data_IF_254883275027
#
_entry.id   IF_254883275027
#
_cell.length_a   1.000
_cell.length_b   1.000
_cell.length_c   1.000
_cell.angle_alpha   90.00
_cell.angle_beta   90.00
_cell.angle_gamma   90.00
#
_symmetry.space_group_name_H-M   'P 1'
#
loop_
_entity.id
_entity.type
_entity.pdbx_description
1 polymer ?
#
# COMPACT_ATOMS: atom_id res chain seq x y z
N UNK A 1 -17.22 19.09 -16.38
CA UNK A 1 -16.70 17.63 -16.56
C UNK A 1 -15.40 17.79 -15.52
N UNK A 2 -15.21 17.09 -14.27
CA UNK A 2 -14.24 16.42 -13.63
C UNK A 2 -13.51 15.44 -14.79
N UNK A 3 -12.49 15.68 -15.66
CA UNK A 3 -11.41 14.86 -15.88
C UNK A 3 -10.76 14.02 -14.82
N UNK A 4 -11.15 12.91 -14.04
CA UNK A 4 -10.48 12.14 -12.76
C UNK A 4 -9.78 11.48 -14.22
N UNK A 5 -8.77 11.68 -14.64
CA UNK A 5 -7.45 10.53 -15.27
C UNK A 5 -7.17 9.63 -14.31
N UNK A 6 -7.94 8.32 -14.92
CA UNK A 6 -7.40 7.29 -14.22
C UNK A 6 -6.24 7.06 -14.61
N UNK A 7 -5.38 7.16 -13.68
CA UNK A 7 -4.03 7.03 -13.29
C UNK A 7 -3.69 5.59 -13.37
N UNK A 8 -2.84 4.85 -14.68
CA UNK A 8 -3.04 3.61 -14.65
C UNK A 8 -1.66 3.16 -14.20
N UNK A 9 -1.39 2.34 -13.07
CA UNK A 9 -0.10 2.14 -12.04
C UNK A 9 0.90 1.62 -13.49
N UNK A 10 2.11 2.08 -13.28
CA UNK A 10 3.14 1.99 -14.04
C UNK A 10 4.30 0.68 -13.76
N UNK A 11 3.86 0.22 -12.53
CA UNK A 11 4.83 -0.63 -11.87
C UNK A 11 3.95 -1.74 -11.02
N UNK A 12 4.92 -3.17 -11.24
CA UNK A 12 4.67 -4.26 -10.22
C UNK A 12 4.79 -4.04 -8.50
N UNK A 13 5.84 -3.12 -8.29
CA UNK A 13 6.21 -3.40 -6.89
C UNK A 13 4.98 -3.53 -5.93
N UNK A 14 4.61 -4.34 -4.73
CA UNK A 14 3.92 -4.39 -3.77
C UNK A 14 2.64 -5.31 -4.52
N UNK A 15 2.76 -5.83 -5.36
CA UNK A 15 1.47 -6.25 -5.71
C UNK A 15 1.22 -7.88 -5.32
N UNK A 16 2.23 -8.16 -4.42
CA UNK A 16 2.18 -9.58 -3.96
C UNK A 16 0.92 -9.67 -2.84
N UNK A 17 0.77 -10.86 -2.90
CA UNK A 17 0.15 -11.05 -1.67
C UNK A 17 0.50 -11.92 -0.84
N UNK A 18 -0.32 -11.28 0.41
CA UNK A 18 0.48 -11.70 2.35
C UNK A 18 0.78 -13.13 1.93
N UNK A 19 -0.17 -13.92 1.60
CA UNK A 19 -0.16 -15.49 1.42
C UNK A 19 1.60 -16.15 0.92
N UNK A 20 1.62 -15.01 -0.61
CA UNK A 20 2.72 -15.93 -1.51
C UNK A 20 4.08 -15.75 -0.86
N UNK A 21 3.99 -14.45 0.33
CA UNK A 21 5.17 -13.77 0.82
C UNK A 21 5.46 -14.90 2.13
N UNK A 22 4.30 -15.33 3.10
CA UNK A 22 4.43 -16.17 4.38
C UNK A 22 4.97 -17.53 3.74
N UNK A 23 3.94 -17.33 2.56
CA UNK A 23 5.05 -19.54 2.20
C UNK A 23 6.15 -18.90 1.30
N UNK A 24 6.94 -18.71 0.71
CA UNK A 24 7.44 -18.02 0.06
C UNK A 24 9.43 -17.95 1.44
N UNK A 25 8.85 -17.34 2.61
CA UNK A 25 9.23 -17.03 4.08
C UNK A 25 9.56 -18.63 4.35
N UNK A 26 8.77 -19.36 4.19
CA UNK A 26 8.41 -20.62 4.97
C UNK A 26 9.48 -21.65 3.96
N UNK A 27 9.44 -21.94 2.61
CA UNK A 27 10.28 -22.50 2.20
C UNK A 27 11.55 -22.18 2.55
N UNK A 28 12.20 -21.20 2.41
CA UNK A 28 13.54 -20.69 2.89
C UNK A 28 13.78 -20.99 4.14
N UNK A 29 12.94 -20.87 5.15
CA UNK A 29 13.32 -21.20 6.86
C UNK A 29 13.39 -22.48 6.69
N UNK A 30 12.47 -23.51 6.32
CA UNK A 30 11.98 -25.13 6.75
C UNK A 30 12.19 -25.51 5.59
N UNK A 31 12.32 -25.42 4.58
CA UNK A 31 12.31 -26.20 2.98
C UNK A 31 13.56 -25.84 2.62
N UNK A 32 14.65 -25.29 3.45
CA UNK A 32 16.50 -24.46 3.01
C UNK A 32 16.12 -24.32 1.28
N UNK A 33 14.95 -23.40 0.76
CA UNK A 33 15.24 -23.28 -0.66
C UNK A 33 15.96 -22.11 -0.54
N UNK A 34 16.79 -21.66 -1.25
CA UNK A 34 17.71 -20.57 -1.82
C UNK A 34 16.66 -18.96 -1.66
N UNK A 35 17.35 -18.45 -1.18
CA UNK A 35 16.55 -16.78 -1.67
C UNK A 35 15.68 -16.25 -2.61
N UNK A 36 16.71 -16.18 -3.63
CA UNK A 36 17.06 -16.41 -4.99
C UNK A 36 16.03 -17.53 -5.43
N UNK A 37 16.12 -18.31 -5.83
CA UNK A 37 15.19 -19.55 -5.85
C UNK A 37 13.57 -19.30 -5.41
N UNK A 38 13.47 -19.33 -4.19
CA UNK A 38 12.33 -18.75 -3.58
C UNK A 38 11.33 -17.63 -3.98
N UNK A 39 12.84 -16.73 -4.43
CA UNK A 39 11.76 -15.08 -5.13
C UNK A 39 11.26 -15.57 -6.84
N UNK A 40 12.43 -16.64 -7.11
CA UNK A 40 11.84 -17.36 -8.83
C UNK A 40 10.26 -17.62 -8.65
N UNK A 41 10.21 -18.54 -7.81
CA UNK A 41 9.09 -19.92 -7.59
C UNK A 41 7.81 -19.00 -7.33
N UNK A 42 7.99 -18.25 -6.60
CA UNK A 42 6.70 -16.73 -6.16
C UNK A 42 6.73 -15.81 -6.85
N UNK A 43 7.12 -15.30 -7.67
CA UNK A 43 7.29 -14.19 -8.43
C UNK A 43 7.57 -12.87 -7.43
N UNK A 44 8.22 -12.94 -6.36
CA UNK A 44 8.60 -12.12 -5.90
C UNK A 44 9.92 -11.32 -5.68
N UNK A 45 9.87 -9.60 -5.51
CA UNK A 45 10.87 -9.22 -5.46
C UNK A 45 12.41 -9.37 -4.12
N UNK A 46 13.39 -10.19 -4.81
CA UNK A 46 14.62 -10.79 -3.62
C UNK A 46 14.52 -10.12 -2.34
N UNK A 47 14.90 -8.28 -3.05
CA UNK A 47 15.11 -7.51 -1.58
C UNK A 47 13.62 -7.23 -0.40
N UNK A 48 12.74 -7.51 -1.08
CA UNK A 48 11.68 -7.65 -0.06
C UNK A 48 11.36 -9.01 0.70
N UNK A 49 11.50 -10.21 -0.09
CA UNK A 49 11.41 -11.44 0.21
C UNK A 49 12.67 -11.76 1.64
N UNK A 50 14.42 -10.96 1.12
CA UNK A 50 15.49 -11.21 1.93
C UNK A 50 14.83 -10.14 3.72
N UNK A 51 13.97 -9.42 3.46
CA UNK A 51 13.52 -7.89 4.47
C UNK A 51 12.64 -9.32 5.13
N UNK A 52 11.63 -9.73 5.04
CA UNK A 52 10.64 -10.43 5.40
C UNK A 52 11.64 -11.73 6.03
N UNK A 53 12.57 -12.71 5.97
CA UNK A 53 13.00 -13.60 6.25
C UNK A 53 13.66 -13.00 7.48
N UNK A 54 14.24 -11.92 7.91
CA UNK A 54 14.86 -11.10 8.47
C UNK A 54 14.04 -10.87 9.85
N UNK A 55 12.77 -10.21 9.33
CA UNK A 55 11.77 -10.37 10.30
C UNK A 55 11.41 -11.26 10.87
N UNK A 56 11.36 -12.47 10.41
CA UNK A 56 10.84 -13.80 10.81
C UNK A 56 11.81 -14.34 11.95
N UNK A 57 13.14 -14.05 11.35
CA UNK A 57 14.17 -14.58 12.14
C UNK A 57 14.53 -14.02 13.34
N UNK A 58 14.04 -12.79 13.51
CA UNK A 58 14.55 -12.23 14.49
C UNK A 58 13.52 -12.23 15.88
N UNK A 59 12.22 -13.16 15.81
CA UNK A 59 11.16 -13.36 16.81
C UNK A 59 10.73 -12.16 17.80
N UNK A 60 11.19 -11.25 17.26
CA UNK A 60 10.42 -9.76 18.21
C UNK A 60 9.64 -9.18 17.28
N UNK A 61 9.65 -9.23 15.90
CA UNK A 61 8.44 -8.75 15.15
C UNK A 61 7.67 -9.76 14.40
N UNK A 62 6.48 -9.63 14.19
CA UNK A 62 5.38 -10.37 13.45
C UNK A 62 5.79 -9.43 12.16
N UNK A 63 5.32 -10.70 11.33
CA UNK A 63 5.39 -10.20 9.78
C UNK A 63 4.30 -9.03 9.48
N UNK A 64 4.61 -7.94 8.83
CA UNK A 64 3.33 -7.18 8.76
C UNK A 64 2.27 -7.72 7.75
N UNK A 65 1.15 -7.00 8.66
CA UNK A 65 -0.28 -7.67 7.94
C UNK A 65 -0.87 -7.21 6.74
N UNK A 66 0.17 -6.07 6.18
CA UNK A 66 -0.20 -5.44 5.35
C UNK A 66 0.98 -5.24 4.05
N UNK A 67 0.41 -5.65 2.87
CA UNK A 67 1.39 -5.79 2.15
C UNK A 67 2.33 -3.96 1.28
N UNK A 68 3.07 -3.98 1.83
CA UNK A 68 3.52 -2.36 1.15
C UNK A 68 3.44 -1.37 2.28
N UNK A 69 2.91 -0.23 2.09
CA UNK A 69 3.42 1.22 3.86
C UNK A 69 2.58 0.60 4.60
N UNK A 70 3.44 0.54 5.67
CA UNK A 70 2.38 0.67 6.85
C UNK A 70 2.05 2.06 7.29
N UNK A 71 0.67 2.34 7.86
CA UNK A 71 0.49 3.48 8.30
C UNK A 71 1.09 3.20 9.49
N UNK A 72 2.28 4.45 9.18
CA UNK A 72 3.25 4.95 10.59
C UNK A 72 3.29 5.90 10.58
N UNK A 73 3.43 6.58 12.04
CA UNK A 73 3.08 7.97 12.52
C UNK A 73 2.18 8.73 11.91
N UNK A 74 1.07 8.69 11.88
CA UNK A 74 -0.13 9.05 11.27
C UNK A 74 -0.62 10.46 12.71
N UNK A 75 -0.50 11.90 11.79
CA UNK A 75 -0.91 12.42 12.19
C UNK A 75 -2.71 13.25 12.55
N UNK A 76 -2.89 12.26 11.76
CA UNK A 76 -4.44 12.38 12.56
C UNK A 76 -4.79 10.92 12.92
N UNK A 77 -6.55 10.89 13.10
CA UNK A 77 -6.69 9.43 13.85
C UNK A 77 -7.73 9.10 12.31
N UNK A 78 -8.19 7.88 12.23
CA UNK A 78 -8.69 7.53 11.07
C UNK A 78 -10.14 8.13 10.63
N UNK A 79 -10.62 8.56 12.13
CA UNK A 79 -11.63 9.47 11.76
C UNK A 79 -11.96 10.91 11.27
N UNK A 80 -11.02 11.67 11.14
CA UNK A 80 -10.33 12.77 11.01
C UNK A 80 -10.09 12.72 9.89
N UNK A 81 -9.27 11.46 9.11
CA UNK A 81 -9.25 11.77 8.02
C UNK A 81 -10.41 11.36 7.10
N UNK A 82 -11.66 10.59 7.56
CA UNK A 82 -12.84 10.37 6.86
C UNK A 82 -13.62 11.86 6.69
N UNK A 83 -13.66 12.17 7.88
CA UNK A 83 -14.29 13.96 7.95
C UNK A 83 -13.39 14.74 7.07
N UNK A 84 -12.26 14.83 6.76
CA UNK A 84 -11.52 15.41 6.07
C UNK A 84 -11.87 15.19 5.04
N UNK A 85 -12.19 14.10 4.40
CA UNK A 85 -12.30 13.61 2.73
C UNK A 85 -13.12 13.94 2.33
N UNK A 86 -14.73 13.90 3.67
CA UNK A 86 -16.05 13.99 2.90
C UNK A 86 -16.03 15.89 2.83
N UNK A 87 -15.09 16.06 3.83
CA UNK A 87 -15.40 17.89 3.17
C UNK A 87 -15.12 18.31 2.16
N UNK A 88 -13.64 17.82 1.97
CA UNK A 88 -12.97 18.19 0.63
C UNK A 88 -13.67 17.66 -0.39
N UNK A 89 -13.95 17.04 -0.64
CA UNK A 89 -15.14 16.38 -1.90
C UNK A 89 -16.16 17.46 -1.97
N UNK A 90 -17.32 17.51 -0.40
CA UNK A 90 -18.28 18.45 -0.35
C UNK A 90 -17.95 19.83 -1.07
N UNK A 91 -16.77 20.56 -0.24
CA UNK A 91 -16.50 21.38 -0.74
C UNK A 91 -16.08 21.52 -2.44
N UNK A 92 -15.58 21.02 -3.21
CA UNK A 92 -14.95 20.69 -4.46
C UNK A 92 -16.48 20.78 -5.40
N UNK A 93 -17.47 20.32 -4.82
CA UNK A 93 -18.62 20.05 -5.31
C UNK A 93 -19.25 21.81 -5.10
N UNK A 94 -19.05 22.62 -4.25
CA UNK A 94 -20.30 23.69 -3.89
C UNK A 94 -19.96 24.34 -5.30
N UNK A 95 -18.97 24.84 -5.75
CA UNK A 95 -18.50 25.97 -6.71
C UNK A 95 -18.54 25.09 -8.10
N UNK A 96 -19.05 23.86 -8.13
CA UNK A 96 -18.85 22.93 -9.01
C UNK A 96 -19.52 23.92 -10.26
N UNK A 97 -19.61 24.29 -11.49
CA UNK A 97 -20.69 24.65 -12.39
C UNK A 97 -20.69 26.29 -12.20
N UNK A 98 -20.08 27.00 -11.18
CA UNK A 98 -20.08 28.62 -10.67
C UNK A 98 -19.01 28.93 -11.64
N UNK A 99 -19.56 30.40 -12.58
CA UNK A 99 -18.50 31.03 -12.93
C UNK A 99 -18.09 32.08 -12.12
N UNK A 100 -16.80 32.94 -11.53
CA UNK A 100 -16.30 33.91 -10.70
C UNK A 100 -17.08 35.08 -11.07
N UNK A 101 -17.86 35.40 -11.73
CA UNK A 101 -18.96 36.51 -12.08
C UNK A 101 -20.19 35.63 -11.51
N UNK A 102 -20.70 34.77 -11.39
CA UNK A 102 -21.82 34.32 -10.71
C UNK A 102 -22.11 34.63 -8.87
N UNK A 103 -20.63 34.35 -8.85
CA UNK A 103 -19.79 34.19 -7.28
C UNK A 103 -19.95 35.63 -6.85
N UNK A 104 -19.61 36.93 -7.68
CA UNK A 104 -19.43 38.06 -7.09
C UNK A 104 -20.94 39.09 -7.28
N UNK A 105 -21.77 38.53 -5.95
CA UNK A 105 -22.62 39.96 -5.28
C UNK A 105 -21.75 40.88 -5.37
#
# INVERSE_FOLDING_TARGET
>A
MVRTGTYKRTTNRGKFSREDMLIAVDDIINKKISLRKAAANHQLNYKTLSRYVQLKSKAETEIPKTVGYQKTRLVFTEEIEVQLVEYLVTASKIFYGLTMKELQV
#
